data_IF_658057211228
#
_entry.id   IF_658057211228
#
_cell.length_a   1.000
_cell.length_b   1.000
_cell.length_c   1.000
_cell.angle_alpha   90.00
_cell.angle_beta   90.00
_cell.angle_gamma   90.00
#
_symmetry.space_group_name_H-M   'P 1'
#
loop_
_entity.id
_entity.type
_entity.pdbx_description
1 polymer ?
#
# COMPACT_ATOMS: atom_id res chain seq x y z
N UNK A 1 -47.14 11.85 10.62
CA UNK A 1 -46.02 10.95 9.97
C UNK A 1 -45.17 10.59 9.43
N UNK A 2 -44.98 12.11 8.36
CA UNK A 2 -44.12 12.19 7.12
C UNK A 2 -42.28 12.87 7.54
N UNK A 3 -42.27 13.39 8.38
CA UNK A 3 -41.02 13.78 9.36
C UNK A 3 -39.85 12.95 9.46
N UNK A 4 -40.43 12.21 9.99
CA UNK A 4 -39.30 11.13 10.60
C UNK A 4 -38.35 10.49 9.53
N UNK A 5 -39.00 10.07 8.30
CA UNK A 5 -38.26 9.68 6.91
C UNK A 5 -37.43 10.48 6.41
N UNK A 6 -38.22 12.04 6.34
CA UNK A 6 -37.02 12.70 5.92
C UNK A 6 -35.65 12.98 6.61
N UNK A 7 -35.51 12.95 8.19
CA UNK A 7 -34.71 13.13 8.68
C UNK A 7 -33.96 12.00 8.75
N UNK A 8 -34.33 11.79 8.63
CA UNK A 8 -33.13 9.91 8.75
C UNK A 8 -32.08 10.09 7.58
N UNK A 9 -32.70 10.47 6.35
CA UNK A 9 -32.31 10.65 5.26
C UNK A 9 -31.49 11.63 5.28
N UNK A 10 -31.77 12.84 5.74
CA UNK A 10 -30.16 13.80 5.74
C UNK A 10 -29.22 13.52 6.65
N UNK A 11 -29.41 12.86 7.54
CA UNK A 11 -27.97 12.10 8.32
C UNK A 11 -27.12 11.32 7.65
N UNK A 12 -28.33 10.70 6.78
CA UNK A 12 -26.95 9.55 6.41
C UNK A 12 -26.48 9.96 5.03
N UNK A 13 -26.29 10.97 4.47
CA UNK A 13 -25.70 12.03 3.52
C UNK A 13 -25.18 12.82 4.05
N UNK A 14 -25.26 13.65 5.52
CA UNK A 14 -24.09 14.11 6.06
C UNK A 14 -23.20 13.39 6.55
N UNK A 15 -23.43 12.04 6.96
CA UNK A 15 -22.29 10.93 6.86
C UNK A 15 -21.63 10.92 5.41
N UNK A 16 -22.54 10.06 4.51
CA UNK A 16 -21.96 10.03 3.33
C UNK A 16 -20.86 11.08 2.97
N UNK A 17 -21.04 12.59 3.32
CA UNK A 17 -20.03 13.48 2.44
C UNK A 17 -18.29 13.31 3.64
N UNK A 18 -18.66 13.62 4.65
CA UNK A 18 -17.47 13.15 5.73
C UNK A 18 -16.55 12.32 5.44
N UNK A 19 -17.37 10.88 4.83
CA UNK A 19 -17.03 9.71 4.24
C UNK A 19 -15.95 10.19 2.47
N UNK A 20 -16.59 10.88 2.16
CA UNK A 20 -15.91 10.97 0.93
C UNK A 20 -15.27 12.03 0.84
N UNK A 21 -15.51 13.59 1.89
CA UNK A 21 -13.78 14.29 1.57
C UNK A 21 -12.87 13.49 2.59
N UNK A 22 -12.89 12.53 3.53
CA UNK A 22 -11.99 11.71 3.97
C UNK A 22 -11.23 10.55 2.53
N UNK A 23 -11.99 9.98 1.82
CA UNK A 23 -11.56 9.08 0.76
C UNK A 23 -10.76 10.20 -0.44
N UNK A 24 -11.40 11.33 -0.95
CA UNK A 24 -10.54 12.82 -1.48
C UNK A 24 -9.86 13.05 -0.42
N UNK A 25 -9.55 12.99 0.54
CA UNK A 25 -8.59 13.37 1.31
C UNK A 25 -6.85 12.68 1.10
N UNK A 26 -7.16 11.21 1.28
CA UNK A 26 -6.56 10.09 1.14
C UNK A 26 -5.93 10.03 -0.16
N UNK A 27 -7.03 9.90 -0.94
CA UNK A 27 -6.49 10.06 -2.35
C UNK A 27 -5.94 11.44 -3.36
N UNK A 28 -5.69 12.27 -2.47
CA UNK A 28 -5.09 13.63 -3.10
C UNK A 28 -3.75 13.87 -2.31
N UNK A 29 -4.06 13.33 -0.97
CA UNK A 29 -2.52 12.87 -0.23
C UNK A 29 -1.99 11.58 -0.86
N UNK A 30 -1.87 10.81 -2.01
CA UNK A 30 -1.32 9.68 -2.23
C UNK A 30 -0.92 10.35 -4.10
N UNK A 31 -2.07 11.25 -4.40
CA UNK A 31 -1.67 11.68 -5.71
C UNK A 31 -0.39 12.71 -6.00
N UNK A 32 -0.43 13.59 -4.43
CA UNK A 32 0.33 14.77 -4.14
C UNK A 32 1.54 13.76 -4.09
N UNK A 33 2.12 12.31 -3.20
CA UNK A 33 2.98 11.74 -3.28
C UNK A 33 3.93 11.53 -4.38
N UNK A 34 3.02 10.93 -5.52
CA UNK A 34 2.90 10.50 -6.40
C UNK A 34 3.59 11.59 -7.32
N UNK A 35 3.02 12.66 -7.65
CA UNK A 35 3.38 14.15 -7.54
C UNK A 35 4.72 14.89 -7.64
N UNK A 36 5.11 14.62 -6.23
CA UNK A 36 6.51 14.43 -5.46
C UNK A 36 7.55 13.34 -6.27
N UNK A 37 7.15 12.38 -6.27
CA UNK A 37 7.95 11.41 -7.05
C UNK A 37 8.29 11.89 -8.98
N UNK A 38 7.30 12.61 -9.03
CA UNK A 38 7.14 12.80 -10.58
C UNK A 38 8.29 13.89 -10.89
N UNK A 39 8.25 15.14 -9.68
CA UNK A 39 9.31 15.87 -9.70
C UNK A 39 10.69 15.31 -9.03
N UNK A 40 10.84 13.97 -8.44
CA UNK A 40 12.42 13.87 -7.99
C UNK A 40 12.70 12.96 -9.82
N UNK A 41 12.11 12.84 -10.36
CA UNK A 41 12.34 12.42 -12.14
C UNK A 41 13.18 12.97 -12.87
N UNK A 42 12.58 14.07 -12.57
CA UNK A 42 13.59 15.53 -13.48
C UNK A 42 14.80 15.92 -12.71
N UNK A 43 14.86 15.83 -11.37
CA UNK A 43 15.93 16.42 -10.74
C UNK A 43 17.05 15.31 -10.91
N UNK A 44 16.70 13.76 -11.15
CA UNK A 44 17.61 12.57 -11.56
C UNK A 44 17.70 12.51 -12.60
N UNK A 45 16.71 13.32 -14.14
CA UNK A 45 17.39 13.52 -15.20
C UNK A 45 18.72 14.22 -15.17
N UNK A 46 18.45 15.35 -14.78
CA UNK A 46 19.40 16.70 -14.94
C UNK A 46 20.87 15.70 -14.24
N UNK A 47 20.90 14.79 -13.19
CA UNK A 47 22.19 14.12 -12.77
C UNK A 47 23.19 13.39 -13.26
N UNK A 48 21.64 12.63 -14.27
CA UNK A 48 22.22 11.61 -15.11
C UNK A 48 22.86 12.16 -16.25
N UNK A 49 22.31 13.27 -16.83
CA UNK A 49 22.89 14.09 -17.68
C UNK A 49 24.19 14.68 -17.25
N UNK A 50 23.98 15.69 -16.44
CA UNK A 50 25.52 16.14 -16.21
C UNK A 50 26.68 15.39 -15.84
N UNK A 51 26.60 13.76 -14.86
CA UNK A 51 27.22 13.25 -15.17
C UNK A 51 27.83 12.42 -16.40
N UNK A 52 27.13 12.31 -17.03
CA UNK A 52 27.66 12.13 -18.79
C UNK A 52 28.22 13.47 -19.17
N UNK A 53 28.17 14.40 -19.48
CA UNK A 53 28.53 15.44 -19.32
C UNK A 53 29.28 15.54 -19.17
N UNK A 54 30.18 15.54 -17.88
CA UNK A 54 31.54 15.48 -17.10
C UNK A 54 32.40 14.13 -17.75
N UNK A 55 31.43 12.96 -17.85
CA UNK A 55 32.53 11.57 -18.61
C UNK A 55 32.88 12.51 -20.61
N UNK A 56 32.09 12.86 -21.35
CA UNK A 56 32.42 13.60 -22.21
C UNK A 56 32.98 14.86 -22.17
N UNK A 57 33.57 15.46 -21.22
CA UNK A 57 34.45 16.74 -20.91
C UNK A 57 35.52 16.27 -20.62
N UNK A 58 35.73 15.07 -19.76
CA UNK A 58 36.89 14.66 -19.37
C UNK A 58 37.48 13.80 -20.61
N UNK A 59 36.95 12.84 -21.63
CA UNK A 59 37.23 12.16 -22.72
C UNK A 59 37.65 13.38 -23.74
N UNK A 60 36.78 14.33 -23.91
CA UNK A 60 37.82 15.39 -24.42
C UNK A 60 38.96 15.90 -24.38
N UNK A 61 38.87 15.77 -22.68
CA UNK A 61 39.95 16.86 -22.65
C UNK A 61 41.73 15.85 -22.47
N UNK A 62 41.71 14.74 -22.19
CA UNK A 62 42.43 13.50 -22.28
C UNK A 62 43.03 13.24 -24.02
N UNK A 63 41.81 13.58 -24.64
CA UNK A 63 42.10 13.11 -26.13
C UNK A 63 42.85 15.02 -26.83
N UNK A 64 42.94 15.72 -26.23
CA UNK A 64 43.62 16.90 -26.59
C UNK A 64 45.00 17.07 -26.09
N UNK A 65 45.02 17.03 -24.87
CA UNK A 65 46.49 16.55 -24.40
C UNK A 65 47.73 15.66 -24.94
N UNK A 66 46.71 14.90 -25.75
CA UNK A 66 47.95 13.87 -26.37
C UNK A 66 48.74 12.94 -25.51
N UNK A 67 48.14 12.87 -24.38
CA UNK A 67 48.43 12.09 -23.24
C UNK A 67 48.81 10.70 -23.30
N UNK A 68 50.05 10.00 -23.64
CA UNK A 68 49.78 8.50 -23.45
C UNK A 68 49.28 8.13 -22.62
N UNK A 69 48.27 7.06 -22.13
CA UNK A 69 47.65 6.62 -20.90
C UNK A 69 48.73 5.66 -19.70
N UNK A 70 48.82 6.37 -19.04
CA UNK A 70 49.96 6.00 -17.51
C UNK A 70 49.03 5.07 -16.65
N UNK A 71 49.44 4.42 -16.13
CA UNK A 71 49.00 3.63 -14.97
C UNK A 71 47.91 4.29 -14.02
N UNK A 72 48.18 5.82 -13.80
CA UNK A 72 47.12 6.09 -13.19
C UNK A 72 45.32 6.27 -13.75
N UNK A 73 45.78 6.84 -15.16
CA UNK A 73 44.22 6.67 -15.79
C UNK A 73 43.64 5.83 -15.74
N UNK A 74 44.60 4.02 -16.00
CA UNK A 74 43.67 2.73 -15.63
C UNK A 74 43.00 3.09 -14.21
N UNK A 75 43.62 3.63 -12.89
CA UNK A 75 43.24 3.34 -11.71
C UNK A 75 42.15 4.63 -11.71
N UNK A 76 41.94 5.33 -12.83
CA UNK A 76 41.10 6.61 -12.18
C UNK A 76 39.63 5.81 -13.26
N UNK A 77 39.81 5.42 -14.30
CA UNK A 77 39.14 4.65 -15.26
C UNK A 77 38.15 4.23 -14.61
N UNK A 78 38.93 2.99 -13.73
CA UNK A 78 38.36 1.90 -12.92
C UNK A 78 36.92 1.98 -11.37
N UNK A 79 37.92 3.42 -10.99
CA UNK A 79 36.93 4.08 -9.92
C UNK A 79 36.00 4.81 -9.99
N UNK A 80 35.68 5.13 -11.69
CA UNK A 80 34.66 5.88 -12.50
C UNK A 80 33.53 4.55 -12.69
N UNK A 81 34.15 3.72 -13.64
CA UNK A 81 33.56 2.61 -13.69
C UNK A 81 32.80 2.24 -12.56
N UNK A 82 33.31 1.70 -11.60
CA UNK A 82 32.46 1.49 -10.27
C UNK A 82 31.83 2.05 -9.34
N UNK A 83 32.26 3.62 -9.54
CA UNK A 83 31.21 4.38 -8.83
C UNK A 83 29.87 4.80 -9.33
N UNK A 84 29.89 4.42 -10.87
CA UNK A 84 28.86 4.23 -12.03
C UNK A 84 27.94 3.39 -11.67
N UNK A 85 28.58 2.32 -11.46
CA UNK A 85 27.57 1.24 -11.63
C UNK A 85 27.29 1.13 -9.81
N UNK A 86 27.69 1.36 -9.06
CA UNK A 86 27.36 1.72 -7.23
C UNK A 86 25.94 2.82 -7.61
N UNK A 87 26.05 3.76 -8.42
CA UNK A 87 25.01 5.10 -8.33
C UNK A 87 24.03 4.03 -9.22
N UNK A 88 24.03 3.63 -10.13
CA UNK A 88 23.17 2.78 -10.97
C UNK A 88 22.58 1.84 -9.96
N UNK A 89 23.09 1.34 -9.49
CA UNK A 89 22.29 0.12 -8.38
C UNK A 89 21.61 0.43 -7.09
N UNK A 90 21.95 1.91 -6.43
CA UNK A 90 21.54 2.62 -5.48
C UNK A 90 20.25 3.33 -5.94
N UNK A 91 20.25 3.48 -7.32
CA UNK A 91 19.30 4.06 -8.03
C UNK A 91 18.21 3.08 -8.15
N UNK A 92 18.14 1.95 -8.75
CA UNK A 92 17.50 1.15 -8.81
C UNK A 92 16.89 0.59 -7.65
N UNK A 93 17.58 0.47 -6.48
CA UNK A 93 17.51 0.03 -5.55
C UNK A 93 16.33 0.80 -4.60
N UNK A 94 16.21 2.00 -4.67
CA UNK A 94 15.44 3.44 -4.47
C UNK A 94 14.26 3.59 -5.24
N UNK A 95 14.07 3.38 -6.49
CA UNK A 95 13.46 3.54 -7.51
C UNK A 95 12.45 2.07 -8.09
N UNK A 96 12.67 0.82 -7.30
CA UNK A 96 12.21 0.20 -7.25
C UNK A 96 11.07 -0.01 -6.31
N UNK A 97 9.60 0.88 -6.44
CA UNK A 97 8.48 1.39 -5.73
C UNK A 97 8.41 -0.20 -4.34
N UNK A 98 9.33 0.35 -3.17
CA UNK A 98 8.82 -1.02 -2.33
C UNK A 98 7.22 -0.54 -1.95
N UNK A 99 6.55 -0.09 -2.60
CA UNK A 99 4.98 0.56 -2.34
C UNK A 99 4.51 -0.93 -3.27
N UNK A 100 4.83 -1.72 -3.43
CA UNK A 100 3.97 -3.05 -4.04
C UNK A 100 3.57 -3.87 -2.91
N UNK A 101 4.18 -3.33 -1.40
CA UNK A 101 3.30 -3.64 -0.50
C UNK A 101 1.80 -3.09 -0.05
N UNK A 102 1.31 -2.48 -0.92
CA UNK A 102 0.24 -1.51 -0.15
C UNK A 102 -0.80 -2.09 -0.71
N UNK A 103 -0.79 -2.47 -2.24
CA UNK A 103 -2.15 -3.40 -3.06
C UNK A 103 -2.61 -4.24 -2.36
N UNK A 104 -2.45 -4.70 -1.00
CA UNK A 104 -2.95 -5.49 -0.33
C UNK A 104 -4.53 -5.19 0.09
N UNK A 105 -4.74 -4.03 -0.32
CA UNK A 105 -6.13 -2.90 0.53
C UNK A 105 -7.55 -4.29 0.07
N UNK A 106 -7.33 -5.03 -0.78
CA UNK A 106 -8.35 -5.32 -1.57
C UNK A 106 -8.29 -7.28 -1.13
N UNK A 107 -7.23 -7.57 -0.37
CA UNK A 107 -6.41 -8.65 -0.08
C UNK A 107 -7.92 -9.04 1.34
N UNK A 108 -8.99 -9.96 0.93
CA UNK A 108 -10.02 -10.13 2.43
C UNK A 108 -8.78 -10.84 3.41
N UNK A 109 -8.62 -9.94 4.61
CA UNK A 109 -7.91 -9.73 5.42
C UNK A 109 -8.71 -11.07 6.66
N UNK A 110 -8.03 -12.07 7.16
CA UNK A 110 -9.03 -13.05 7.68
C UNK A 110 -7.94 -12.03 9.00
N UNK A 111 -8.89 -12.23 10.12
CA UNK A 111 -8.49 -11.62 11.43
C UNK A 111 -8.28 -12.66 12.34
N UNK A 112 -9.12 -13.36 12.57
CA UNK A 112 -9.44 -14.38 13.77
C UNK A 112 -9.94 -15.34 13.78
N UNK A 113 -9.76 -16.69 13.90
CA UNK A 113 -10.60 -17.99 13.40
C UNK A 113 -11.27 -17.56 14.80
N UNK A 114 -12.74 -18.22 14.95
CA UNK A 114 -13.89 -18.17 15.42
C UNK A 114 -13.21 -19.28 16.55
N UNK A 115 -13.04 -20.60 16.08
CA UNK A 115 -12.69 -21.91 16.71
C UNK A 115 -11.49 -21.75 17.82
N UNK A 116 -10.47 -20.75 17.21
CA UNK A 116 -9.53 -20.57 18.00
C UNK A 116 -9.95 -19.47 19.07
N UNK A 117 -10.93 -18.75 19.54
CA UNK A 117 -11.39 -18.61 20.54
C UNK A 117 -12.28 -18.89 21.80
N UNK A 118 -11.78 -18.93 23.05
CA UNK A 118 -10.71 -18.43 23.34
C UNK A 118 -9.64 -19.40 23.32
N UNK A 119 -7.95 -18.60 23.33
CA UNK A 119 -7.01 -20.23 22.72
C UNK A 119 -5.92 -18.85 21.53
N UNK A 120 -5.38 -20.05 20.74
CA UNK A 120 -4.70 -19.63 20.19
C UNK A 120 -4.59 -17.90 18.90
N UNK A 121 -6.04 -17.82 19.19
CA UNK A 121 -6.18 -16.08 18.30
C UNK A 121 -6.74 -15.01 19.23
N UNK A 122 -6.82 -15.31 20.51
CA UNK A 122 -6.73 -14.07 21.63
C UNK A 122 -6.08 -13.03 21.41
N UNK A 123 -4.50 -12.90 20.71
CA UNK A 123 -4.02 -11.95 20.84
C UNK A 123 -4.43 -11.30 19.06
N UNK A 124 -4.73 -11.88 18.25
CA UNK A 124 -5.67 -11.46 17.22
C UNK A 124 -6.80 -10.96 17.61
N UNK A 125 -7.47 -11.35 17.93
CA UNK A 125 -8.75 -10.62 18.00
C UNK A 125 -8.90 -9.26 18.97
N UNK A 126 -8.20 -9.67 20.18
CA UNK A 126 -7.53 -7.78 20.67
C UNK A 126 -7.00 -6.89 20.02
N UNK A 127 -6.23 -7.17 19.01
CA UNK A 127 -5.16 -6.75 18.19
C UNK A 127 -6.25 -6.11 17.20
N UNK A 128 -6.98 -6.68 16.28
CA UNK A 128 -8.34 -6.04 15.48
C UNK A 128 -9.37 -5.22 16.29
N UNK A 129 -9.58 -5.69 17.25
CA UNK A 129 -10.77 -4.64 18.04
C UNK A 129 -9.87 -3.28 18.36
N UNK A 130 -8.63 -3.26 18.71
CA UNK A 130 -7.52 -1.78 19.60
C UNK A 130 -7.51 -1.24 17.89
N UNK A 131 -7.05 -2.06 16.84
CA UNK A 131 -6.54 -1.37 15.89
C UNK A 131 -7.96 -0.38 15.32
N UNK A 132 -8.79 -0.90 15.20
CA UNK A 132 -10.21 -0.84 14.47
C UNK A 132 -11.03 0.29 15.38
N UNK A 133 -11.15 -0.07 16.19
CA UNK A 133 -11.78 0.98 17.61
C UNK A 133 -11.06 1.70 18.70
N UNK A 134 -10.70 2.69 18.30
CA UNK A 134 -9.73 3.49 19.10
C UNK A 134 -10.06 3.97 20.17
N UNK A 135 -11.31 3.95 21.01
CA UNK A 135 -11.87 3.71 22.10
C UNK A 135 -11.72 2.41 23.40
N UNK A 136 -11.12 1.56 22.67
CA UNK A 136 -11.07 0.23 23.48
C UNK A 136 -9.61 0.16 24.08
N UNK A 137 -9.03 1.03 24.96
CA UNK A 137 -7.51 0.97 24.97
C UNK A 137 -7.50 0.00 26.38
N UNK A 138 -8.57 -0.39 27.68
CA UNK A 138 -8.63 -1.02 28.58
C UNK A 138 -8.73 -2.73 27.64
N UNK A 139 -8.76 -3.04 26.55
CA UNK A 139 -8.91 -4.51 26.07
C UNK A 139 -7.54 -4.85 26.18
N UNK A 140 -6.69 -4.43 26.44
CA UNK A 140 -5.12 -4.89 26.67
C UNK A 140 -4.86 -6.14 28.09
N UNK A 141 -5.67 -5.33 29.37
CA UNK A 141 -6.68 -6.20 30.29
C UNK A 141 -7.58 -7.08 30.25
N UNK A 142 -8.22 -7.17 29.04
CA UNK A 142 -9.47 -7.72 28.81
C UNK A 142 -9.80 -9.44 28.93
N UNK A 143 -10.04 -9.63 30.40
CA UNK A 143 -10.27 -11.66 29.74
C UNK A 143 -11.42 -12.02 28.55
N UNK A 144 -11.34 -12.72 28.23
CA UNK A 144 -11.60 -13.15 26.74
C UNK A 144 -12.56 -14.79 27.54
N UNK A 145 -13.92 -14.87 26.95
CA UNK A 145 -14.36 -16.35 27.48
C UNK A 145 -15.91 -16.44 26.69
N UNK A 146 -15.65 -17.79 25.83
CA UNK A 146 -17.08 -17.82 25.00
C UNK A 146 -17.93 -18.40 25.85
N UNK A 147 -19.02 -18.44 25.33
CA UNK A 147 -20.23 -19.17 25.84
C UNK A 147 -20.50 -20.48 26.10
N UNK A 148 -20.84 -21.49 26.44
CA UNK A 148 -21.35 -22.62 26.60
C UNK A 148 -21.88 -23.49 25.49
N UNK A 149 -22.90 -22.36 24.97
CA UNK A 149 -23.19 -23.00 23.19
C UNK A 149 -22.15 -22.58 22.40
N UNK A 150 -20.75 -21.66 22.64
CA UNK A 150 -20.45 -21.53 21.30
C UNK A 150 -20.56 -20.17 20.85
N UNK A 151 -21.44 -19.57 21.30
CA UNK A 151 -22.11 -18.61 19.99
C UNK A 151 -21.42 -16.91 20.26
N UNK A 152 -21.17 -16.78 21.60
CA UNK A 152 -20.94 -15.53 21.94
C UNK A 152 -19.47 -15.60 22.60
N UNK A 153 -18.57 -14.54 21.97
CA UNK A 153 -17.38 -14.60 22.96
C UNK A 153 -17.81 -13.13 23.65
N UNK A 154 -17.14 -13.08 24.83
CA UNK A 154 -17.07 -12.08 26.00
C UNK A 154 -16.14 -11.86 26.18
N UNK A 155 -16.02 -10.14 25.79
CA UNK A 155 -14.34 -9.90 25.75
C UNK A 155 -14.60 -9.13 27.18
N UNK A 156 -13.98 -8.81 28.37
CA UNK A 156 -14.58 -7.86 29.63
C UNK A 156 -13.54 -7.49 30.42
N UNK A 157 -13.57 -6.43 30.71
CA UNK A 157 -13.06 -6.54 32.48
C UNK A 157 -14.12 -6.18 33.28
N UNK A 158 -13.93 -5.77 34.53
CA UNK A 158 -15.01 -5.40 35.69
C UNK A 158 -16.30 -4.38 35.36
N UNK A 159 -15.71 -3.46 34.34
CA UNK A 159 -16.23 -1.95 33.88
C UNK A 159 -16.79 -2.32 32.77
N UNK A 160 -16.39 -2.88 31.39
CA UNK A 160 -16.52 -2.85 30.40
C UNK A 160 -16.78 -4.20 29.79
N UNK A 161 -17.90 -4.08 29.14
CA UNK A 161 -17.90 -5.55 28.31
C UNK A 161 -18.24 -5.21 26.90
N UNK A 162 -17.65 -6.24 25.57
CA UNK A 162 -17.35 -6.48 24.03
C UNK A 162 -18.54 -7.85 23.86
N UNK A 163 -19.21 -7.97 23.25
CA UNK A 163 -19.96 -8.93 23.32
C UNK A 163 -19.30 -9.28 21.00
N UNK A 164 -19.32 -10.82 20.89
CA UNK A 164 -19.20 -11.37 19.70
C UNK A 164 -20.51 -12.25 19.06
N UNK A 165 -21.29 -11.79 18.79
CA UNK A 165 -22.37 -13.17 18.36
C UNK A 165 -22.62 -13.77 17.29
N UNK A 166 -22.45 -14.94 16.87
CA UNK A 166 -22.36 -15.56 15.28
C UNK A 166 -24.07 -15.75 15.53
N UNK A 167 -24.66 -14.99 13.60
CA UNK A 167 -25.72 -15.75 13.98
C UNK A 167 -25.87 -17.14 13.59
N UNK A 168 -27.23 -17.52 13.90
CA UNK A 168 -27.85 -19.37 13.78
C UNK A 168 -27.30 -19.83 12.30
N UNK A 169 -27.60 -19.05 11.01
CA UNK A 169 -26.67 -18.90 9.88
C UNK A 169 -25.45 -19.04 9.66
N UNK A 170 -24.46 -18.53 10.65
CA UNK A 170 -22.83 -18.94 10.42
C UNK A 170 -22.69 -17.99 9.74
N UNK A 171 -23.24 -17.37 8.96
CA UNK A 171 -22.68 -16.46 7.65
C UNK A 171 -21.95 -14.91 8.61
N UNK A 172 -23.14 -14.33 9.68
CA UNK A 172 -22.52 -13.06 10.31
C UNK A 172 -22.43 -13.11 11.72
N UNK A 173 -21.36 -12.31 11.99
CA UNK A 173 -21.17 -12.26 13.44
C UNK A 173 -21.15 -10.66 14.05
N UNK A 174 -22.20 -10.49 15.21
CA UNK A 174 -22.71 -9.14 15.75
C UNK A 174 -21.48 -8.90 17.00
N UNK A 175 -20.95 -7.79 16.27
CA UNK A 175 -20.24 -7.34 17.30
C UNK A 175 -21.16 -6.24 18.04
N UNK A 176 -20.92 -6.16 19.53
CA UNK A 176 -21.57 -5.27 20.48
C UNK A 176 -20.84 -4.85 21.18
N UNK A 177 -20.96 -2.89 21.18
CA UNK A 177 -19.31 -2.68 21.52
C UNK A 177 -20.02 -1.82 22.88
N UNK A 178 -21.15 -2.43 23.15
CA UNK A 178 -21.88 -1.62 24.36
C UNK A 178 -23.07 -0.23 23.87
N UNK A 179 -23.93 0.24 24.88
CA UNK A 179 -24.56 1.41 24.29
C UNK A 179 -24.03 2.76 24.23
N UNK A 180 -25.24 3.21 22.96
CA UNK A 180 -24.59 5.00 22.75
C UNK A 180 -25.32 5.73 24.18
N UNK A 181 -25.43 7.27 23.69
CA UNK A 181 -25.68 8.13 24.35
C UNK A 181 -26.87 8.27 25.16
N UNK A 182 -27.71 7.23 23.73
CA UNK A 182 -29.41 7.37 23.82
C UNK A 182 -29.64 5.92 23.98
N UNK A 183 -29.06 5.05 24.79
CA UNK A 183 -29.23 3.73 25.35
C UNK A 183 -29.06 2.85 24.12
N UNK A 184 -29.06 2.70 23.11
CA UNK A 184 -28.68 1.91 21.83
C UNK A 184 -27.73 1.28 21.70
N UNK A 185 -27.75 0.04 21.67
CA UNK A 185 -26.78 -1.27 21.28
C UNK A 185 -25.96 -0.61 20.20
N UNK A 186 -24.27 -0.22 20.27
CA UNK A 186 -23.61 0.17 19.23
C UNK A 186 -23.07 -1.36 18.16
N UNK A 187 -23.93 -2.15 17.47
CA UNK A 187 -23.58 -3.02 16.96
C UNK A 187 -23.01 -3.36 15.58
N UNK A 188 -21.75 -3.74 15.16
CA UNK A 188 -21.12 -3.64 13.92
C UNK A 188 -21.32 -5.26 13.32
N UNK A 189 -21.65 -5.33 12.19
CA UNK A 189 -21.11 -6.60 11.59
C UNK A 189 -19.75 -6.96 11.04
N UNK A 190 -19.38 -8.44 11.01
CA UNK A 190 -19.00 -9.12 10.87
C UNK A 190 -18.98 -10.09 10.24
N UNK A 191 -17.93 -10.23 8.81
CA UNK A 191 -18.23 -11.40 7.93
C UNK A 191 -17.76 -13.08 8.44
N UNK A 192 -18.28 -13.93 8.18
CA UNK A 192 -18.12 -15.22 9.25
C UNK A 192 -17.95 -16.24 7.59
N UNK A 193 -17.06 -16.74 7.29
CA UNK A 193 -16.93 -18.18 6.75
C UNK A 193 -16.16 -18.95 6.58
N UNK A 194 -16.73 -20.63 6.45
CA UNK A 194 -16.01 -22.06 7.08
C UNK A 194 -15.55 -22.49 5.90
N UNK A 195 -13.99 -22.63 6.01
CA UNK A 195 -12.87 -22.82 4.84
C UNK A 195 -13.26 -24.94 4.71
N UNK A 196 -12.18 -25.13 4.52
CA UNK A 196 -12.70 -26.31 3.63
C UNK A 196 -11.99 -27.26 4.50
N UNK A 197 -11.69 -26.83 5.64
CA UNK A 197 -11.56 -27.70 6.55
C UNK A 197 -12.35 -27.60 8.20
N UNK A 198 -13.32 -26.90 7.83
CA UNK A 198 -14.35 -26.52 8.80
C UNK A 198 -14.24 -25.88 9.99
N UNK A 199 -13.48 -25.18 9.78
CA UNK A 199 -12.92 -23.95 10.16
C UNK A 199 -13.88 -23.20 10.41
N UNK A 200 -14.25 -21.66 11.19
CA UNK A 200 -14.97 -20.58 11.06
C UNK A 200 -14.11 -19.49 11.68
N UNK A 201 -13.57 -18.65 10.35
CA UNK A 201 -13.22 -17.37 10.16
C UNK A 201 -13.68 -15.88 9.69
N UNK A 202 -13.11 -15.18 11.04
CA UNK A 202 -14.14 -13.85 10.97
C UNK A 202 -13.08 -12.79 10.00
N UNK A 203 -13.61 -12.65 8.72
CA UNK A 203 -13.10 -11.93 8.18
C UNK A 203 -13.76 -10.02 8.39
N UNK A 204 -13.00 -8.85 7.94
CA UNK A 204 -13.60 -7.77 8.20
C UNK A 204 -14.04 -7.62 6.84
N UNK A 205 -14.93 -7.15 6.99
CA UNK A 205 -15.53 -6.39 5.33
C UNK A 205 -16.25 -4.63 5.01
N UNK A 206 -15.36 -4.11 6.35
CA UNK A 206 -15.66 -2.74 5.98
C UNK A 206 -16.09 -1.91 5.02
N UNK A 207 -14.86 -2.26 3.91
CA UNK A 207 -14.96 -1.63 2.75
C UNK A 207 -16.07 -2.54 2.02
N UNK A 208 -16.67 -3.27 1.61
CA UNK A 208 -17.72 -4.52 1.33
C UNK A 208 -19.00 -4.39 1.91
N UNK A 209 -19.18 -4.27 2.76
CA UNK A 209 -20.25 -3.72 3.97
C UNK A 209 -20.68 -2.25 3.08
N UNK A 210 -19.66 -1.47 3.36
CA UNK A 210 -20.01 -0.37 3.18
C UNK A 210 -20.59 -0.05 1.57
N UNK A 211 -20.21 -0.94 0.53
CA UNK A 211 -20.58 -0.51 -0.89
C UNK A 211 -21.44 -1.16 -0.65
N UNK A 212 -21.60 -2.44 -0.15
CA UNK A 212 -23.19 -2.70 -0.07
C UNK A 212 -24.64 -2.13 0.42
N UNK A 213 -24.27 -1.02 1.73
CA UNK A 213 -24.51 -0.36 2.42
C UNK A 213 -25.17 0.98 1.63
N UNK A 214 -24.40 1.00 0.29
CA UNK A 214 -24.46 2.06 -0.17
C UNK A 214 -25.17 2.30 -1.09
N UNK A 215 -25.74 1.38 -1.77
CA UNK A 215 -26.75 1.36 -2.57
C UNK A 215 -25.85 0.70 -4.00
N UNK A 216 -26.28 -0.16 -4.99
CA UNK A 216 -25.75 -1.09 -6.28
C UNK A 216 -25.14 0.27 -7.19
N UNK A 217 -26.06 1.28 -7.08
CA UNK A 217 -25.85 2.19 -8.26
C UNK A 217 -24.39 2.87 -7.88
N UNK A 218 -24.20 3.65 -6.46
CA UNK A 218 -23.37 4.46 -6.07
C UNK A 218 -22.01 3.64 -6.22
N UNK A 219 -22.09 2.47 -5.43
CA UNK A 219 -20.90 1.54 -5.29
C UNK A 219 -20.29 1.14 -7.26
N UNK A 220 -21.29 1.10 -7.92
CA UNK A 220 -21.00 0.90 -9.24
C UNK A 220 -19.78 2.27 -9.60
N UNK A 221 -20.41 3.32 -9.57
CA UNK A 221 -20.03 4.74 -9.67
C UNK A 221 -18.35 4.78 -9.10
N UNK A 222 -18.61 4.19 -7.54
CA UNK A 222 -17.17 4.70 -6.89
C UNK A 222 -16.07 3.19 -7.66
N UNK A 223 -16.58 2.44 -7.84
CA UNK A 223 -15.70 1.30 -8.42
C UNK A 223 -15.03 1.97 -9.58
N UNK A 224 -16.03 1.84 -10.56
CA UNK A 224 -15.86 2.41 -11.31
C UNK A 224 -14.26 3.27 -11.97
N UNK A 225 -14.70 4.84 -11.09
CA UNK A 225 -13.73 5.59 -10.66
C UNK A 225 -12.84 4.98 -10.17
N UNK A 226 -12.85 4.23 -9.48
CA UNK A 226 -11.79 3.27 -8.62
C UNK A 226 -10.80 2.84 -9.62
N UNK A 227 -11.87 2.20 -10.56
CA UNK A 227 -11.28 1.13 -11.53
C UNK A 227 -10.33 1.94 -12.98
N UNK A 228 -11.40 3.26 -13.10
CA UNK A 228 -10.36 4.54 -14.36
C UNK A 228 -9.42 4.71 -13.79
N UNK A 229 -9.02 5.13 -12.31
CA UNK A 229 -8.05 5.75 -11.59
C UNK A 229 -6.99 4.52 -11.54
N UNK A 230 -7.03 2.92 -11.33
CA UNK A 230 -6.08 2.40 -11.09
C UNK A 230 -5.64 2.32 -12.95
N UNK A 231 -6.86 2.32 -13.79
CA UNK A 231 -6.09 1.78 -14.99
C UNK A 231 -5.19 3.26 -15.83
N UNK A 232 -5.31 4.49 -15.36
CA UNK A 232 -5.26 5.52 -16.15
C UNK A 232 -3.18 5.65 -15.30
N UNK A 233 -3.39 5.40 -14.07
CA UNK A 233 -2.14 5.10 -12.86
C UNK A 233 -1.23 4.09 -13.84
N UNK A 234 -1.72 2.96 -13.83
CA UNK A 234 -1.18 1.60 -14.73
C UNK A 234 -0.40 2.06 -16.13
N UNK A 235 -1.30 2.68 -17.03
CA UNK A 235 -0.98 3.36 -18.44
C UNK A 235 0.10 3.98 -17.98
N UNK A 236 0.17 5.12 -17.15
CA UNK A 236 1.36 6.17 -16.71
C UNK A 236 2.41 5.27 -16.21
N UNK A 237 2.07 4.34 -15.36
CA UNK A 237 3.53 3.49 -14.92
C UNK A 237 4.21 2.72 -15.98
N UNK A 238 3.54 2.14 -17.37
CA UNK A 238 4.07 1.58 -17.88
C UNK A 238 4.76 2.30 -18.80
N UNK A 239 3.90 3.18 -19.20
CA UNK A 239 4.59 3.86 -20.42
C UNK A 239 5.88 4.85 -19.51
N UNK A 240 5.95 5.22 -18.05
CA UNK A 240 7.36 5.45 -17.58
C UNK A 240 8.31 4.36 -17.98
N UNK A 241 7.81 3.05 -16.88
CA UNK A 241 8.57 1.55 -17.81
C UNK A 241 9.56 1.84 -19.09
N UNK A 242 8.74 1.96 -20.13
CA UNK A 242 9.40 1.96 -21.38
C UNK A 242 10.25 2.75 -21.51
N UNK A 243 10.24 3.93 -20.92
CA UNK A 243 11.29 4.71 -20.67
C UNK A 243 12.58 4.54 -20.14
N UNK A 244 11.89 3.99 -19.18
CA UNK A 244 13.43 3.38 -18.34
C UNK A 244 14.07 2.58 -18.98
N UNK A 245 13.56 1.63 -19.67
CA UNK A 245 13.92 0.12 -20.13
C UNK A 245 15.32 0.96 -21.14
N UNK A 246 14.24 2.35 -22.29
CA UNK A 246 15.22 2.52 -23.02
C UNK A 246 16.23 3.20 -22.53
N UNK A 247 15.98 3.61 -21.56
CA UNK A 247 17.58 4.42 -21.14
C UNK A 247 18.52 3.52 -20.58
N UNK A 248 18.11 2.66 -19.73
CA UNK A 248 19.15 1.06 -19.30
C UNK A 248 19.78 0.59 -21.11
N UNK A 249 19.06 0.74 -22.25
CA UNK A 249 19.68 -0.15 -23.15
C UNK A 249 20.73 1.24 -24.22
N UNK A 250 20.54 2.46 -23.52
CA UNK A 250 21.21 3.46 -23.94
C UNK A 250 22.42 3.13 -22.98
N UNK A 251 21.95 2.85 -22.13
CA UNK A 251 23.39 3.39 -21.02
C UNK A 251 23.92 1.75 -20.99
N UNK A 252 23.95 0.37 -21.35
CA UNK A 252 24.46 -0.49 -22.11
C UNK A 252 25.16 -0.56 -23.00
N UNK A 253 24.72 0.56 -24.28
CA UNK A 253 25.50 1.09 -25.40
C UNK A 253 26.84 1.58 -25.10
N UNK A 254 26.38 2.72 -24.52
CA UNK A 254 27.13 3.56 -23.69
C UNK A 254 28.84 2.57 -23.60
N UNK A 255 28.28 1.65 -22.59
CA UNK A 255 29.17 1.06 -22.07
C UNK A 255 29.91 -0.16 -23.34
N UNK A 256 28.73 -0.69 -23.80
CA UNK A 256 29.74 -1.41 -24.80
C UNK A 256 30.70 -0.89 -25.87
N UNK A 257 30.24 0.36 -26.14
CA UNK A 257 31.20 1.57 -27.22
C UNK A 257 32.34 1.85 -26.56
N UNK A 258 32.28 2.08 -25.15
CA UNK A 258 33.21 2.25 -24.03
C UNK A 258 34.02 1.31 -24.04
N UNK A 259 34.14 0.34 -23.78
CA UNK A 259 34.33 -1.34 -24.23
C UNK A 259 35.37 -1.51 -25.25
N UNK A 260 34.63 -0.88 -26.50
CA UNK A 260 35.42 -1.27 -28.07
C UNK A 260 36.40 -0.59 -27.97
N UNK A 261 36.28 0.96 -27.96
CA UNK A 261 37.44 2.13 -27.66
C UNK A 261 38.78 1.64 -26.92
N UNK A 262 38.18 0.77 -25.61
CA UNK A 262 39.36 0.08 -25.06
C UNK A 262 40.11 -0.49 -25.77
N UNK A 263 39.60 -1.79 -26.27
CA UNK A 263 40.19 -2.92 -27.40
C UNK A 263 41.13 -2.43 -27.81
N UNK A 264 40.46 -1.15 -28.73
CA UNK A 264 40.62 -0.69 -29.80
C UNK A 264 41.94 -0.30 -29.78
N UNK A 265 42.20 0.27 -28.66
CA UNK A 265 43.29 1.36 -28.33
C UNK A 265 44.33 0.33 -27.89
N UNK A 266 44.33 -1.18 -27.20
CA UNK A 266 45.30 -1.86 -26.96
C UNK A 266 45.45 -2.85 -28.15
N UNK A 267 44.77 -3.13 -28.76
CA UNK A 267 45.07 -4.07 -30.76
C UNK A 267 45.92 -3.07 -31.20
N UNK A 268 45.99 -1.80 -31.36
CA UNK A 268 47.03 -0.49 -32.06
C UNK A 268 48.13 -0.38 -31.61
N UNK A 269 48.15 -0.62 -30.16
CA UNK A 269 49.97 -0.47 -29.94
C UNK A 269 50.86 -1.85 -29.90
#
# INVERSE_FOLDING_TARGET
MRGGKMALQEDKIDKYKILLDRGNEVFERRKNAIFSLTNRNSAFLGIILTSISIILALVLFLHRTGWELTYMDTVLLSGFVTFSAIAFCITVLIFFPTEYRELKVFEKKHWFSWDNVPGKDNKKLLKYLIDNYFYLSWMKSAKIDKSTDGKTICIHTDENLVEIKIADDQEMAALILGKDRFGKDRVHKLNVEEEENGELRVYDDTLYNFLYSSGEELTRHFLQQLQEDYNYNTEKYLTSMKWFTVAICFFILSIITFICLIIKTILWR
#
